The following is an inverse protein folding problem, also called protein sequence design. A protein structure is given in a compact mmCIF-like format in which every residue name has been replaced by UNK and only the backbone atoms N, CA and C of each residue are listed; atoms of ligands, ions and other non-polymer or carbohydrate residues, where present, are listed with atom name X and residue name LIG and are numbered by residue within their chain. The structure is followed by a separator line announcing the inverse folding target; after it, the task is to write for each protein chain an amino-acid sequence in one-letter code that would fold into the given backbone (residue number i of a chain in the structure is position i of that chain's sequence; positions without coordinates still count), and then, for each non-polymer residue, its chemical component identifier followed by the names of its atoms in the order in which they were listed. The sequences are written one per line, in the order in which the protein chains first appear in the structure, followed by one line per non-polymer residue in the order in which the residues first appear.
data_IF_322961858591
#
_entry.id   IF_322961858591
#
_cell.length_a   1.000
_cell.length_b   1.000
_cell.length_c   1.000
_cell.angle_alpha   90.00
_cell.angle_beta   90.00
_cell.angle_gamma   90.00
#
_symmetry.space_group_name_H-M   'P 1'
#
loop_
_entity.id
_entity.type
_entity.pdbx_description
1 polymer ?
#
# COMPACT_ATOMS: atom_id res chain seq x y z
N UNK A 1 -1.75 -24.40 -8.37
CA UNK A 1 -1.43 -24.58 -6.99
C UNK A 1 0.33 -23.77 -6.85
N UNK A 2 0.87 -24.44 -8.05
CA UNK A 2 2.52 -24.11 -8.44
C UNK A 2 3.09 -22.47 -8.48
N UNK A 3 1.64 -21.40 -9.36
CA UNK A 3 1.87 -19.58 -9.24
C UNK A 3 1.90 -19.41 -7.65
N UNK A 4 1.36 -19.68 -6.66
CA UNK A 4 1.16 -19.39 -5.32
C UNK A 4 2.28 -19.69 -4.44
N UNK A 5 2.92 -21.03 -4.97
CA UNK A 5 4.09 -21.01 -3.92
C UNK A 5 5.23 -20.06 -4.78
N UNK A 6 5.31 -19.96 -5.88
CA UNK A 6 6.30 -19.18 -6.27
C UNK A 6 6.06 -17.33 -5.39
N UNK A 7 4.69 -16.92 -6.17
CA UNK A 7 4.21 -15.48 -5.13
C UNK A 7 4.71 -15.58 -3.48
N UNK A 8 4.70 -17.07 -3.11
CA UNK A 8 4.87 -16.98 -1.62
C UNK A 8 6.76 -17.36 -1.08
N UNK A 9 7.71 -17.07 -2.31
CA UNK A 9 9.03 -17.18 -2.09
C UNK A 9 9.54 -15.94 -2.55
N UNK A 10 8.72 -15.04 -3.21
CA UNK A 10 9.01 -13.70 -3.62
C UNK A 10 8.86 -12.52 -2.93
N UNK A 11 7.95 -12.84 -2.09
CA UNK A 11 7.09 -11.87 -0.77
C UNK A 11 7.86 -10.16 -1.41
N UNK A 12 9.00 -9.97 -1.55
CA UNK A 12 9.44 -8.76 -1.76
C UNK A 12 9.24 -8.49 -3.01
N UNK A 13 9.67 -8.97 -4.05
CA UNK A 13 8.97 -8.74 -5.61
C UNK A 13 7.58 -8.29 -5.38
N UNK A 14 6.92 -9.24 -4.52
CA UNK A 14 4.97 -8.61 -4.88
C UNK A 14 4.80 -7.81 -4.22
N UNK A 15 6.00 -7.06 -3.05
CA UNK A 15 5.35 -6.01 -2.02
C UNK A 15 5.98 -4.95 -3.28
N UNK A 16 6.51 -4.74 -4.08
CA UNK A 16 7.36 -4.07 -5.42
C UNK A 16 6.45 -3.72 -6.43
N UNK A 17 6.23 -4.47 -7.04
CA UNK A 17 5.19 -5.10 -8.19
C UNK A 17 3.82 -4.12 -7.66
N UNK A 18 3.53 -4.55 -6.85
CA UNK A 18 2.30 -4.13 -5.99
C UNK A 18 2.13 -2.81 -5.78
N UNK A 19 3.35 -2.15 -5.09
CA UNK A 19 3.28 -1.03 -4.57
C UNK A 19 3.64 0.31 -6.08
N UNK A 20 4.30 -0.10 -7.08
CA UNK A 20 4.12 0.34 -8.36
C UNK A 20 2.52 0.55 -9.13
N UNK A 21 2.28 -0.83 -9.45
CA UNK A 21 1.05 -0.63 -9.85
C UNK A 21 0.07 0.44 -8.79
N UNK A 22 -0.20 0.15 -7.68
CA UNK A 22 -0.85 1.21 -6.62
C UNK A 22 -0.69 2.71 -7.02
N UNK A 23 1.03 3.07 -7.27
CA UNK A 23 0.93 4.66 -7.32
C UNK A 23 0.84 4.78 -8.83
N UNK A 24 0.88 3.43 -9.94
CA UNK A 24 0.03 4.32 -11.09
C UNK A 24 -1.17 4.42 -11.54
N UNK A 25 -1.76 3.90 -10.29
CA UNK A 25 -3.33 3.84 -10.43
C UNK A 25 -3.59 5.25 -9.61
N UNK A 26 -3.05 6.30 -9.61
CA UNK A 26 -3.15 7.62 -8.61
C UNK A 26 -2.31 8.57 -10.08
N UNK A 27 -3.17 8.37 -11.23
CA UNK A 27 -2.39 9.18 -12.40
C UNK A 27 -2.42 10.78 -12.55
N UNK A 28 -2.57 11.32 -11.35
CA UNK A 28 -2.47 12.66 -10.89
C UNK A 28 -1.44 13.43 -11.82
N UNK A 29 -0.42 13.25 -11.18
CA UNK A 29 1.20 13.59 -11.42
C UNK A 29 2.27 12.51 -11.28
N UNK A 30 3.80 13.02 -12.02
CA UNK A 30 4.46 11.79 -11.85
C UNK A 30 5.17 12.06 -10.16
N UNK A 31 5.14 13.21 -9.43
CA UNK A 31 5.44 13.50 -8.02
C UNK A 31 4.79 12.48 -7.50
N UNK A 32 3.30 12.60 -7.65
CA UNK A 32 2.16 12.21 -6.58
C UNK A 32 2.30 10.33 -7.15
N UNK A 33 2.59 9.78 -8.20
CA UNK A 33 2.86 8.30 -8.53
C UNK A 33 4.23 7.98 -7.77
N UNK A 34 4.72 8.40 -7.84
CA UNK A 34 6.08 8.02 -7.17
C UNK A 34 5.62 8.36 -5.48
N UNK A 35 5.33 9.54 -4.91
CA UNK A 35 5.04 9.39 -3.17
C UNK A 35 4.15 8.09 -2.96
N UNK A 36 2.99 8.19 -3.82
CA UNK A 36 2.06 7.14 -3.99
C UNK A 36 2.43 5.51 -4.09
N UNK A 37 3.67 5.42 -4.56
CA UNK A 37 4.18 4.35 -5.02
C UNK A 37 4.82 4.33 -3.23
N UNK A 38 5.66 4.89 -2.97
CA UNK A 38 6.13 4.44 -1.67
C UNK A 38 4.97 4.05 -0.61
N UNK A 39 4.00 5.19 -0.63
CA UNK A 39 2.94 4.82 0.34
C UNK A 39 2.49 3.88 0.54
N UNK A 40 2.02 3.12 -0.70
CA UNK A 40 2.24 1.76 -1.66
C UNK A 40 3.25 0.56 -1.39
N UNK A 41 4.05 0.73 -0.71
CA UNK A 41 5.14 0.00 0.18
C UNK A 41 5.29 -0.21 1.07
N UNK A 42 4.63 0.77 2.09
CA UNK A 42 4.11 0.74 3.32
C UNK A 42 2.76 -0.29 3.65
N UNK A 43 2.01 -0.09 2.37
CA UNK A 43 0.81 -0.87 2.70
C UNK A 43 0.75 -2.31 2.27
N UNK A 44 1.52 -2.70 1.14
CA UNK A 44 1.62 -4.03 1.09
C UNK A 44 2.93 -4.74 1.65
N UNK A 45 3.62 -3.92 2.56
CA UNK A 45 4.61 -4.68 3.20
C UNK A 45 3.49 -5.35 5.00
N UNK A 46 2.68 -4.27 5.40
CA UNK A 46 1.80 -4.36 6.32
C UNK A 46 0.97 -5.45 6.03
N UNK A 47 -0.08 -5.67 4.79
CA UNK A 47 -0.49 -6.61 4.58
C UNK A 47 0.22 -8.22 4.63
N UNK A 48 1.77 -8.21 4.16
CA UNK A 48 2.33 -9.54 4.27
C UNK A 48 2.80 -9.73 5.87
N UNK A 49 3.15 -8.74 6.42
CA UNK A 49 3.54 -9.02 8.02
C UNK A 49 2.55 -9.43 8.56
N UNK A 50 1.33 -8.90 8.80
CA UNK A 50 0.07 -9.39 9.26
C UNK A 50 -0.71 -10.29 9.09
N UNK A 51 -0.52 -11.02 7.98
CA UNK A 51 -1.10 -11.62 7.02
C UNK A 51 -1.40 -13.21 7.62
N UNK A 52 -0.43 -13.31 9.23
CA UNK A 52 -1.00 -14.66 9.97
C UNK A 52 -1.50 -14.37 11.05
N UNK A 53 -1.95 -12.90 11.49
CA UNK A 53 -2.09 -12.13 12.81
C UNK A 53 -4.01 -12.37 13.14
N UNK A 54 -4.37 -12.34 14.18
CA UNK A 54 -5.45 -12.42 14.43
C UNK A 54 -6.97 -11.47 14.13
N UNK A 55 -6.26 -10.18 13.71
CA UNK A 55 -6.65 -9.33 12.71
C UNK A 55 -6.44 -9.67 11.46
N UNK A 56 -7.53 -9.55 10.47
CA UNK A 56 -7.58 -9.73 9.04
C UNK A 56 -6.24 -8.50 8.16
N UNK A 57 -5.34 -9.11 7.84
CA UNK A 57 -4.43 -8.09 7.15
C UNK A 57 -5.22 -6.73 6.38
N UNK A 58 -6.43 -7.25 5.50
CA UNK A 58 -7.05 -6.07 4.81
C UNK A 58 -7.30 -5.36 5.79
N UNK A 59 -8.16 -5.21 6.89
CA UNK A 59 -8.58 -4.36 8.05
C UNK A 59 -7.18 -3.33 8.03
N UNK A 60 -6.11 -4.31 8.52
CA UNK A 60 -4.90 -3.09 9.23
C UNK A 60 -4.63 -2.08 7.81
N UNK A 61 -4.59 -2.65 6.25
CA UNK A 61 -4.01 -1.99 5.18
C UNK A 61 -5.17 -0.85 5.39
N UNK A 62 -6.85 -1.32 5.20
CA UNK A 62 -7.53 -0.34 5.27
C UNK A 62 -7.35 0.74 6.51
N UNK A 63 -7.01 0.34 7.51
CA UNK A 63 -7.31 1.45 8.89
C UNK A 63 -5.80 2.44 8.47
N UNK A 64 -4.79 2.06 8.09
CA UNK A 64 -3.51 3.00 8.02
C UNK A 64 -3.96 3.74 6.36
N UNK A 65 -4.39 3.04 5.45
CA UNK A 65 -4.61 3.97 4.65
C UNK A 65 -5.50 4.98 4.69
N UNK A 66 -6.73 4.94 5.30
CA UNK A 66 -8.05 5.65 6.09
C UNK A 66 -7.29 6.65 7.13
N UNK A 67 -6.08 6.36 7.73
CA UNK A 67 -5.23 7.74 8.42
C UNK A 67 -4.56 8.27 7.56
N UNK A 68 -4.23 7.37 6.45
CA UNK A 68 -3.11 8.20 5.64
C UNK A 68 -3.73 9.62 4.85
N UNK A 69 -5.30 9.11 4.32
CA UNK A 69 -5.89 9.99 3.79
C UNK A 69 -6.91 11.01 4.97
N UNK A 70 -7.10 10.62 6.10
CA UNK A 70 -7.51 11.70 6.93
C UNK A 70 -6.57 12.52 7.17
N UNK A 71 -5.35 12.62 7.26
CA UNK A 71 -4.10 13.35 7.75
C UNK A 71 -3.96 14.28 6.11
N UNK A 72 -3.64 13.88 4.92
CA UNK A 72 -4.02 14.09 3.95
C UNK A 72 -4.97 15.35 3.45
N UNK A 73 -5.98 15.09 3.91
CA UNK A 73 -7.51 16.02 3.38
C UNK A 73 -7.51 17.29 4.67
N UNK A 74 -6.96 16.89 6.04
CA UNK A 74 -6.86 17.77 6.95
C UNK A 74 -5.69 18.87 6.42
N UNK A 75 -4.30 18.50 5.83
CA UNK A 75 -3.38 19.29 5.58
C UNK A 75 -4.13 20.17 4.30
N UNK A 76 -4.99 19.66 3.74
CA UNK A 76 -5.25 20.26 2.29
C UNK A 76 -5.95 21.45 3.44
N UNK A 77 -6.76 20.91 3.93
CA UNK A 77 -8.04 22.35 4.54
C UNK A 77 -7.03 23.31 5.50
N UNK A 78 -6.09 22.88 6.15
CA UNK A 78 -5.02 23.94 6.65
C UNK A 78 -4.47 24.74 6.06
N UNK A 79 -3.79 24.48 5.01
CA UNK A 79 -3.22 24.81 4.30
C UNK A 79 -3.07 25.07 3.02
N UNK A 80 -4.68 25.24 2.41
CA UNK A 80 -5.30 25.67 1.08
C UNK A 80 -6.02 26.72 1.54
#
# INVERSE_FOLDING_TARGET
MKKINYLNNHKILLIIVASIIFGISHCYSYIYIFSTSLAGLILNYSYVFYKNETLTPFKIVLSIHSIHNIINALLLIIFN
#
